data_IF_856418416189
#
_entry.id   IF_856418416189
#
_cell.length_a   1.000
_cell.length_b   1.000
_cell.length_c   1.000
_cell.angle_alpha   90.00
_cell.angle_beta   90.00
_cell.angle_gamma   90.00
#
_symmetry.space_group_name_H-M   'P 1'
#
loop_
_entity.id
_entity.type
_entity.pdbx_description
1 polymer ?
#
# COMPACT_ATOMS: atom_id res chain seq x y z
N UNK A 1 -6.91 -5.48 -4.43
CA UNK A 1 -7.64 -5.88 -6.17
C UNK A 1 -7.87 -4.04 -6.88
N UNK A 2 -8.90 -3.16 -6.19
CA UNK A 2 -9.08 -1.86 -5.96
C UNK A 2 -8.32 -0.82 -5.84
N UNK A 3 -8.33 0.67 -6.22
CA UNK A 3 -7.44 1.54 -5.92
C UNK A 3 -7.40 2.32 -4.05
N UNK A 4 -6.74 2.76 -4.03
CA UNK A 4 -6.83 3.78 -2.60
C UNK A 4 -7.45 5.14 -2.48
N UNK A 5 -7.93 5.45 -1.38
CA UNK A 5 -8.86 6.20 -1.12
C UNK A 5 -7.61 7.28 -0.28
N UNK A 6 -7.71 8.71 -0.41
CA UNK A 6 -6.64 9.79 -0.05
C UNK A 6 -6.56 9.60 1.32
N UNK A 7 -7.90 9.39 2.27
CA UNK A 7 -7.93 8.72 3.90
C UNK A 7 -7.30 7.93 3.79
N UNK A 8 -7.43 6.64 3.16
CA UNK A 8 -6.94 5.41 3.08
C UNK A 8 -5.08 5.40 3.19
N UNK A 9 -4.65 5.86 2.70
CA UNK A 9 -3.57 6.56 2.30
C UNK A 9 -2.89 7.34 3.84
N UNK A 10 -3.69 8.56 4.14
CA UNK A 10 -2.83 9.50 5.38
C UNK A 10 -2.80 8.50 6.40
N UNK A 11 -4.10 7.54 6.53
CA UNK A 11 -4.10 6.65 7.76
C UNK A 11 -3.29 5.81 7.77
N UNK A 12 -2.66 5.54 6.60
CA UNK A 12 -1.39 4.13 6.80
C UNK A 12 -0.07 4.96 6.62
N UNK A 13 0.03 6.59 6.67
CA UNK A 13 0.97 7.03 7.04
C UNK A 13 1.62 7.43 8.64
N UNK A 14 -0.07 7.22 9.25
CA UNK A 14 -0.38 7.72 10.66
C UNK A 14 -0.06 6.84 11.65
N UNK A 15 -0.64 5.12 10.96
CA UNK A 15 -0.02 4.31 11.64
C UNK A 15 1.26 3.54 11.20
N UNK A 16 1.86 3.75 10.31
CA UNK A 16 2.78 3.18 9.87
C UNK A 16 3.12 1.94 9.17
N UNK A 17 1.69 1.68 8.39
CA UNK A 17 1.78 0.07 7.82
C UNK A 17 1.76 0.26 6.57
N UNK A 18 2.12 -0.61 5.76
CA UNK A 18 2.30 -0.87 4.33
C UNK A 18 1.12 -1.05 3.80
N UNK A 19 0.79 -0.23 2.25
CA UNK A 19 -0.43 0.11 2.16
C UNK A 19 -0.27 -0.24 0.40
N UNK A 20 -0.67 -1.85 0.04
CA UNK A 20 -0.48 -1.92 -1.08
C UNK A 20 -1.79 -1.79 -2.04
N UNK A 21 -1.91 -2.00 -3.34
CA UNK A 21 -3.09 -1.77 -4.29
C UNK A 21 -3.33 -2.23 -5.44
N UNK A 22 -4.23 -2.66 -6.16
CA UNK A 22 -4.08 -2.75 -7.69
C UNK A 22 -3.61 -4.41 -7.50
N UNK A 23 -3.51 -5.03 -6.55
CA UNK A 23 -3.04 -6.71 -6.67
C UNK A 23 -3.52 -7.17 -6.93
N UNK A 24 -2.79 -8.01 -7.85
CA UNK A 24 -3.36 -8.80 -9.01
C UNK A 24 -2.78 -9.59 -9.72
N UNK A 25 -2.50 -11.09 -10.26
CA UNK A 25 -1.56 -12.17 -10.41
C UNK A 25 -0.37 -11.83 -9.49
N UNK A 26 0.79 -10.98 -10.24
CA UNK A 26 2.01 -11.03 -9.62
C UNK A 26 2.44 -9.65 -9.76
N UNK A 27 1.60 -8.67 -9.77
CA UNK A 27 1.40 -7.08 -9.82
C UNK A 27 0.71 -6.54 -9.00
N UNK A 28 1.77 -5.53 -8.15
CA UNK A 28 0.76 -4.65 -7.44
C UNK A 28 1.81 -3.31 -6.97
N UNK A 29 0.78 -2.43 -6.99
CA UNK A 29 1.40 -0.83 -6.40
C UNK A 29 1.25 -0.88 -4.79
N UNK A 30 2.91 -0.31 -4.38
CA UNK A 30 2.45 0.13 -3.02
C UNK A 30 2.68 1.53 -2.92
N UNK A 31 1.80 2.18 -2.07
CA UNK A 31 1.64 3.70 -1.62
C UNK A 31 2.03 4.24 -0.67
N UNK A 32 2.31 3.15 0.71
CA UNK A 32 3.11 3.14 1.66
C UNK A 32 4.04 1.98 2.33
N UNK A 33 5.21 2.81 2.92
CA UNK A 33 5.60 1.07 3.23
C UNK A 33 6.55 0.61 2.73
N UNK A 34 7.38 1.01 1.67
CA UNK A 34 8.06 0.10 0.70
C UNK A 34 9.21 -0.61 0.98
N UNK A 35 9.99 -0.24 2.25
CA UNK A 35 10.91 -0.55 3.44
C UNK A 35 10.41 -1.67 4.04
N UNK A 36 8.98 -1.73 4.17
CA UNK A 36 9.03 -3.19 4.62
C UNK A 36 8.65 -4.57 3.96
N UNK A 37 8.97 -4.06 2.86
CA UNK A 37 8.98 -5.42 1.62
C UNK A 37 10.22 -6.37 1.76
N UNK A 38 10.47 -7.34 2.03
CA UNK A 38 11.46 -8.23 2.10
C UNK A 38 11.60 -8.47 0.28
N UNK A 39 12.80 -8.95 0.24
CA UNK A 39 13.19 -9.48 -1.43
C UNK A 39 13.25 -11.34 -1.54
#
# INVERSE_FOLDING_TARGET
RSGVTQMGLELARKTGVTLISRAGGKHFLVYHGFDTLQQ
#
